data_IF_354186494095
#
_entry.id   IF_354186494095
#
_cell.length_a   1.000
_cell.length_b   1.000
_cell.length_c   1.000
_cell.angle_alpha   90.00
_cell.angle_beta   90.00
_cell.angle_gamma   90.00
#
_symmetry.space_group_name_H-M   'P 1'
#
loop_
_entity.id
_entity.type
_entity.pdbx_description
1 polymer ?
#
# COMPACT_ATOMS: atom_id res chain seq x y z
N UNK A 1 -20.75 32.26 5.41
CA UNK A 1 -20.18 30.98 6.00
C UNK A 1 -19.77 30.12 4.83
N UNK A 2 -18.27 30.30 4.78
CA UNK A 2 -17.86 29.54 3.22
C UNK A 2 -17.52 28.33 3.70
N UNK A 3 -18.29 27.59 2.68
CA UNK A 3 -18.52 25.81 2.58
C UNK A 3 -16.53 25.57 2.56
N UNK A 4 -16.40 25.29 3.62
CA UNK A 4 -14.34 24.61 3.59
C UNK A 4 -15.10 23.34 2.36
N UNK A 5 -14.39 23.53 1.39
CA UNK A 5 -14.47 22.35 0.37
C UNK A 5 -13.19 21.38 1.22
N UNK A 6 -13.88 20.32 1.54
CA UNK A 6 -13.03 18.94 1.97
C UNK A 6 -12.41 18.69 0.69
N UNK A 7 -10.88 19.03 0.43
CA UNK A 7 -10.20 18.76 -0.30
C UNK A 7 -9.88 17.33 -0.25
N UNK A 8 -10.24 15.91 -1.29
CA UNK A 8 -9.51 14.42 -1.30
C UNK A 8 -8.55 14.80 -1.83
N UNK A 9 -7.39 13.75 -1.37
CA UNK A 9 -6.01 13.89 -1.87
C UNK A 9 -6.44 12.73 -2.42
N UNK A 10 -6.08 12.28 -3.81
CA UNK A 10 -6.02 11.02 -4.56
C UNK A 10 -4.43 10.61 -4.38
N UNK A 11 -4.27 9.42 -4.23
CA UNK A 11 -3.06 8.40 -3.63
C UNK A 11 -3.39 6.89 -4.79
N UNK A 12 -2.23 6.35 -5.13
CA UNK A 12 -1.79 5.05 -5.36
C UNK A 12 -1.04 4.45 -4.35
N UNK A 13 -1.72 2.86 -4.30
CA UNK A 13 -0.77 2.14 -3.60
C UNK A 13 -1.00 0.26 -3.77
N UNK A 14 0.03 -0.54 -3.56
CA UNK A 14 -0.33 -1.58 -3.95
C UNK A 14 -0.05 -2.28 -2.73
N UNK A 15 -1.04 -3.84 -2.59
CA UNK A 15 -0.84 -5.06 -1.52
C UNK A 15 0.43 -5.93 -2.07
N UNK A 16 1.73 -5.73 -1.84
CA UNK A 16 2.62 -6.92 -2.36
C UNK A 16 2.18 -8.19 -1.58
N UNK A 17 2.14 -9.07 -2.40
CA UNK A 17 2.18 -10.46 -2.18
C UNK A 17 3.14 -11.13 -2.35
N UNK A 18 3.43 -12.45 -1.84
CA UNK A 18 3.96 -13.83 -2.26
C UNK A 18 3.31 -14.84 -1.74
N UNK A 19 3.43 -16.12 -2.70
CA UNK A 19 3.09 -17.39 -2.01
C UNK A 19 4.25 -17.88 -1.63
N UNK A 20 4.39 -18.39 -0.31
CA UNK A 20 5.32 -19.30 0.42
C UNK A 20 4.78 -20.26 1.34
N UNK A 21 5.28 -21.43 0.62
CA UNK A 21 4.65 -22.77 1.47
C UNK A 21 3.20 -22.76 0.71
N UNK A 22 2.46 -22.58 -0.09
CA UNK A 22 1.18 -23.09 -0.56
C UNK A 22 0.26 -21.42 -0.29
N UNK A 23 0.95 -20.38 0.90
CA UNK A 23 0.09 -20.03 1.55
C UNK A 23 0.55 -18.23 0.77
N UNK A 24 -0.47 -17.49 0.92
CA UNK A 24 -0.32 -15.81 0.73
C UNK A 24 0.22 -15.44 1.60
N UNK A 25 1.49 -14.46 1.52
CA UNK A 25 1.96 -13.59 2.80
C UNK A 25 1.73 -12.02 1.70
N UNK A 26 1.56 -11.46 2.92
CA UNK A 26 1.33 -9.58 2.42
C UNK A 26 2.64 -9.15 3.06
N UNK A 27 3.10 -8.05 2.55
CA UNK A 27 3.94 -7.35 2.70
C UNK A 27 3.40 -6.40 3.33
N UNK A 28 3.93 -5.69 4.54
CA UNK A 28 3.37 -4.51 5.48
C UNK A 28 5.07 -3.81 5.58
N UNK A 29 4.57 -2.57 5.29
CA UNK A 29 5.88 -1.34 6.06
C UNK A 29 5.49 -0.80 7.01
N UNK A 30 6.74 -0.18 7.85
CA UNK A 30 6.46 1.06 8.64
C UNK A 30 6.21 1.98 8.32
N UNK A 31 5.32 3.13 8.77
CA UNK A 31 5.16 4.20 8.76
C UNK A 31 6.31 4.95 8.66
N UNK A 32 6.95 5.82 8.21
CA UNK A 32 8.07 6.32 9.11
C UNK A 32 8.72 7.33 10.09
N UNK A 33 7.71 7.11 10.84
CA UNK A 33 7.49 7.27 12.53
C UNK A 33 7.69 6.28 13.20
N UNK A 34 7.70 5.01 12.38
CA UNK A 34 7.75 3.80 13.03
C UNK A 34 6.58 3.21 14.28
N UNK A 35 5.56 4.09 13.89
CA UNK A 35 4.30 3.93 15.06
C UNK A 35 2.74 3.05 14.19
N UNK A 36 2.94 2.48 13.19
CA UNK A 36 2.12 1.71 12.51
C UNK A 36 2.58 1.17 11.28
N UNK A 37 1.95 0.23 11.09
CA UNK A 37 1.70 -0.70 9.79
C UNK A 37 1.15 -0.19 8.82
N UNK A 38 1.28 -0.53 7.17
CA UNK A 38 0.71 0.16 6.39
C UNK A 38 1.18 -0.86 4.94
N UNK A 39 0.49 -0.39 3.82
CA UNK A 39 0.89 -0.98 2.89
C UNK A 39 1.80 0.16 2.02
N UNK A 40 2.49 0.31 0.85
CA UNK A 40 3.35 0.95 0.02
C UNK A 40 2.46 1.97 -0.60
N UNK A 41 2.44 3.21 -0.49
CA UNK A 41 1.56 4.02 -1.79
C UNK A 41 1.49 5.39 -0.93
N UNK A 42 1.73 6.18 -2.20
CA UNK A 42 2.09 7.92 -2.42
C UNK A 42 1.06 8.47 -3.57
N UNK A 43 1.17 9.52 -3.51
CA UNK A 43 0.77 10.37 -4.35
C UNK A 43 0.85 9.90 -5.95
N UNK A 44 0.01 10.09 -7.20
CA UNK A 44 -0.15 9.94 -8.38
C UNK A 44 0.73 11.11 -9.09
N UNK A 45 2.01 10.31 -9.29
CA UNK A 45 3.08 10.45 -10.43
C UNK A 45 2.79 10.91 -11.73
N UNK A 46 3.22 12.70 -12.20
CA UNK A 46 2.75 13.21 -12.75
C UNK A 46 3.29 12.60 -14.37
N UNK A 47 2.43 12.50 -15.37
CA UNK A 47 2.66 11.41 -16.32
C UNK A 47 2.27 10.00 -16.20
N UNK A 48 2.33 9.18 -14.81
CA UNK A 48 2.19 8.39 -14.78
C UNK A 48 0.59 7.64 -14.32
N UNK A 49 0.24 6.22 -14.89
CA UNK A 49 -1.55 5.28 -14.22
C UNK A 49 -1.05 5.59 -13.45
N UNK A 50 -2.20 5.44 -12.41
CA UNK A 50 -2.33 5.03 -10.81
C UNK A 50 -1.80 3.67 -10.88
N UNK A 51 -1.33 2.47 -11.61
CA UNK A 51 -0.99 1.49 -11.12
C UNK A 51 0.60 1.31 -11.16
N UNK A 52 0.89 2.18 -12.56
CA UNK A 52 2.50 2.53 -12.36
C UNK A 52 2.88 3.57 -11.27
N UNK A 53 2.19 4.28 -10.66
CA UNK A 53 2.43 5.15 -9.61
C UNK A 53 2.72 3.94 -8.22
N UNK A 54 1.54 3.18 -7.88
CA UNK A 54 2.01 2.59 -7.20
C UNK A 54 2.88 1.50 -6.85
N UNK A 55 3.23 1.19 -8.45
CA UNK A 55 4.58 0.26 -8.80
C UNK A 55 5.80 0.78 -8.35
N UNK A 56 5.91 2.35 -8.46
CA UNK A 56 7.20 3.28 -8.18
C UNK A 56 6.81 3.52 -6.72
N UNK A 57 5.84 3.72 -5.79
CA UNK A 57 5.85 3.59 -4.65
C UNK A 57 5.91 2.77 -3.85
N UNK A 58 6.02 1.42 -4.35
CA UNK A 58 6.58 -0.10 -3.89
C UNK A 58 8.32 -0.41 -3.68
N UNK A 59 8.57 0.09 -5.23
CA UNK A 59 10.17 0.64 -5.11
C UNK A 59 10.78 1.16 -3.91
N UNK A 60 9.90 2.53 -3.85
CA UNK A 60 10.65 3.74 -2.95
C UNK A 60 10.70 2.96 -1.47
N UNK A 61 9.27 2.56 -1.14
CA UNK A 61 9.15 2.55 0.15
C UNK A 61 9.49 1.32 0.52
N UNK A 62 9.39 0.17 -0.11
CA UNK A 62 9.56 -1.38 0.45
C UNK A 62 10.50 -1.99 -0.61
N UNK A 63 11.05 -1.73 -1.40
CA UNK A 63 12.13 -2.09 -2.55
C UNK A 63 11.76 -3.02 -2.92
N UNK A 64 10.50 -3.18 -3.29
CA UNK A 64 10.13 -4.66 -4.23
C UNK A 64 9.33 -4.11 -5.54
N UNK A 65 10.10 -5.46 -6.45
CA UNK A 65 9.53 -5.00 -7.62
C UNK A 65 8.54 -6.13 -8.41
N UNK A 66 7.92 -6.32 -9.13
CA UNK A 66 6.84 -7.27 -9.66
C UNK A 66 6.43 -6.54 -10.57
N UNK A 67 4.83 -7.55 -11.26
CA UNK A 67 3.94 -6.65 -12.32
C UNK A 67 2.47 -6.40 -11.58
N UNK A 68 2.46 -5.04 -11.45
CA UNK A 68 1.31 -4.74 -10.93
C UNK A 68 0.21 -4.59 -11.52
N UNK A 69 -1.02 -5.02 -10.80
CA UNK A 69 -2.16 -5.30 -11.66
C UNK A 69 -2.67 -4.27 -12.16
N UNK A 70 -3.34 -4.36 -13.45
CA UNK A 70 -4.05 -2.59 -14.09
C UNK A 70 -5.20 -2.28 -13.46
N UNK A 71 -6.19 -3.61 -12.93
CA UNK A 71 -6.78 -3.21 -12.54
C UNK A 71 -7.42 -2.87 -10.90
N UNK A 72 -7.88 -2.01 -10.60
CA UNK A 72 -8.14 -1.28 -9.39
C UNK A 72 -8.85 -2.78 -8.21
N UNK A 73 -8.12 -3.18 -7.29
CA UNK A 73 -8.54 -4.10 -6.54
C UNK A 73 -9.54 -3.53 -5.75
N UNK A 74 -9.72 -1.74 -5.28
CA UNK A 74 -10.75 -1.18 -4.04
C UNK A 74 -9.43 -0.21 -3.91
N UNK A 75 -10.54 0.69 -2.93
CA UNK A 75 -10.23 1.62 -2.39
C UNK A 75 -10.26 1.66 -0.28
N UNK A 76 -9.45 2.61 -0.02
CA UNK A 76 -9.81 3.19 1.56
C UNK A 76 -9.45 4.56 1.58
N UNK A 77 -9.42 5.28 2.09
CA UNK A 77 -10.08 6.69 2.76
C UNK A 77 -9.65 6.64 4.35
N UNK A 78 -8.67 7.91 4.85
CA UNK A 78 -7.59 7.77 5.89
C UNK A 78 -8.00 9.40 5.99
N UNK A 79 -7.57 9.79 7.09
CA UNK A 79 -7.41 11.40 7.85
C UNK A 79 -6.04 11.41 7.85
N UNK A 80 -5.54 12.68 7.93
CA UNK A 80 -4.17 12.65 8.43
C UNK A 80 -3.96 14.85 8.40
N UNK A 81 -3.55 14.99 9.33
CA UNK A 81 -3.54 16.74 9.39
C UNK A 81 -4.73 17.13 9.09
N UNK A 82 -5.76 17.18 9.12
CA UNK A 82 -7.35 17.60 8.54
C UNK A 82 -7.45 17.50 7.15
N UNK A 83 -6.72 17.00 6.77
CA UNK A 83 -6.82 16.44 4.88
C UNK A 83 -7.24 14.82 4.94
N UNK A 84 -8.02 14.82 4.05
CA UNK A 84 -8.58 13.62 3.80
C UNK A 84 -7.81 12.96 2.01
N UNK A 85 -7.77 11.60 2.40
CA UNK A 85 -6.65 11.12 1.43
C UNK A 85 -7.17 10.07 1.15
N UNK A 86 -7.36 9.82 -0.23
CA UNK A 86 -8.24 8.21 -1.04
C UNK A 86 -7.26 7.56 -1.73
N UNK A 87 -7.02 6.26 -1.56
CA UNK A 87 -5.85 5.12 -1.66
C UNK A 87 -6.91 4.32 -2.52
N UNK A 88 -6.02 4.15 -4.02
CA UNK A 88 -6.66 3.47 -5.15
C UNK A 88 -5.67 1.82 -4.63
N UNK A 89 -6.00 0.71 -4.81
CA UNK A 89 -5.21 -0.48 -4.01
C UNK A 89 -5.09 -0.98 -5.84
N UNK A 90 -3.95 -1.33 -5.72
CA UNK A 90 -3.68 -2.75 -7.35
C UNK A 90 -3.04 -3.54 -6.10
N UNK A 91 -2.93 -5.05 -6.42
CA UNK A 91 -2.30 -6.21 -6.57
C UNK A 91 -0.98 -6.47 -6.81
N UNK A 92 0.31 -6.21 -6.21
CA UNK A 92 1.34 -6.98 -6.72
C UNK A 92 2.37 -7.67 -5.92
N UNK A 93 2.05 -8.92 -7.22
CA UNK A 93 2.62 -10.42 -7.14
C UNK A 93 4.45 -9.50 -7.11
N UNK A 94 5.02 -9.78 -5.95
CA UNK A 94 6.54 -9.97 -5.94
C UNK A 94 7.34 -10.86 -6.13
N UNK A 95 7.96 -10.32 -7.60
CA UNK A 95 9.24 -11.23 -7.96
C UNK A 95 10.77 -10.82 -7.75
N UNK A 96 10.58 -9.85 -7.27
CA UNK A 96 12.12 -9.28 -6.52
C UNK A 96 11.81 -8.49 -4.82
N UNK A 97 12.77 -8.69 -4.33
CA UNK A 97 12.93 -7.98 -2.83
C UNK A 97 14.56 -7.64 -3.14
N UNK A 98 14.27 -6.18 -3.16
CA UNK A 98 15.87 -5.46 -3.06
C UNK A 98 15.91 -5.94 -1.38
N UNK A 99 17.26 -5.77 -1.44
CA UNK A 99 18.37 -5.75 0.07
C UNK A 99 18.84 -4.10 -0.10
N UNK A 100 19.33 -3.19 -1.10
CA UNK A 100 19.16 -1.56 -0.93
C UNK A 100 17.97 -1.23 -1.60
N UNK A 101 17.21 -0.46 -1.20
CA UNK A 101 16.22 0.48 -1.47
C UNK A 101 16.26 2.16 -1.04
N UNK A 102 15.39 3.28 -1.46
CA UNK A 102 15.69 4.46 -1.29
C UNK A 102 14.93 5.10 0.28
N UNK A 103 14.15 3.92 1.06
CA UNK A 103 13.52 4.50 2.26
C UNK A 103 14.16 3.40 3.16
N UNK A 104 15.19 2.37 3.10
CA UNK A 104 15.22 1.73 3.90
C UNK A 104 15.77 1.55 4.88
N UNK A 105 16.07 3.39 5.23
CA UNK A 105 16.84 3.61 6.50
C UNK A 105 15.53 4.04 7.56
N UNK A 106 14.26 4.91 6.61
CA UNK A 106 13.19 5.18 7.04
C UNK A 106 12.02 3.89 7.56
N UNK A 107 12.39 2.87 7.07
CA UNK A 107 10.86 1.86 6.59
C UNK A 107 11.33 0.46 7.25
N UNK A 108 10.65 -0.05 7.91
CA UNK A 108 10.91 -1.92 8.28
C UNK A 108 10.23 -2.68 7.17
N UNK A 109 10.34 -3.60 7.38
CA UNK A 109 9.41 -4.64 5.66
C UNK A 109 8.96 -5.74 6.82
N UNK A 110 7.75 -6.74 6.99
CA UNK A 110 7.17 -7.71 7.49
C UNK A 110 6.36 -8.22 6.44
N UNK A 111 6.98 -9.78 6.13
CA UNK A 111 6.14 -10.38 5.40
C UNK A 111 5.02 -11.33 6.71
N UNK A 112 3.35 -10.95 5.77
CA UNK A 112 2.37 -11.86 7.42
C UNK A 112 1.57 -12.66 6.16
N UNK A 113 1.25 -13.73 7.22
CA UNK A 113 -0.21 -14.50 6.70
C UNK A 113 -1.09 -13.40 6.68
N UNK A 114 -2.49 -13.42 5.73
CA UNK A 114 -3.88 -12.80 5.48
C UNK A 114 -4.03 -11.64 6.25
N UNK A 115 -4.23 -12.88 7.43
CA UNK A 115 -5.51 -12.45 8.83
C UNK A 115 -3.91 -11.45 9.51
N UNK A 116 -3.00 -12.01 9.64
CA UNK A 116 -2.40 -11.34 10.42
C UNK A 116 -1.78 -9.82 9.76
N UNK A 117 -1.78 -9.62 8.67
CA UNK A 117 -1.35 -8.62 7.94
C UNK A 117 -2.63 -7.62 8.22
N UNK A 118 -4.30 -7.66 8.18
CA UNK A 118 -4.91 -7.27 8.35
C UNK A 118 -5.27 -6.96 9.77
N UNK A 119 -4.92 -7.84 10.62
CA UNK A 119 -4.86 -6.74 12.26
C UNK A 119 -3.92 -5.89 12.32
N UNK A 120 -3.07 -5.75 11.69
CA UNK A 120 -1.69 -4.76 12.33
C UNK A 120 -2.35 -3.41 11.19
N UNK A 121 -2.90 -3.12 10.26
CA UNK A 121 -3.46 -2.06 9.68
C UNK A 121 -4.61 -2.16 10.39
N UNK A 122 -4.34 0.01 10.30
CA UNK A 122 -5.88 1.03 11.23
C UNK A 122 -7.13 0.46 10.52
N UNK A 123 -7.13 1.13 9.11
CA UNK A 123 -8.15 1.21 8.26
C UNK A 123 -9.16 0.25 7.94
N UNK A 124 -10.16 0.06 8.51
CA UNK A 124 -11.42 -1.24 8.17
C UNK A 124 -11.47 -1.76 7.02
N UNK A 125 -11.48 -0.40 6.04
CA UNK A 125 -12.12 -0.70 4.51
C UNK A 125 -10.61 -2.17 3.96
N UNK A 126 -9.14 -1.37 4.65
CA UNK A 126 -7.96 -1.88 4.13
C UNK A 126 -7.83 -3.05 4.89
N UNK A 127 -8.34 -3.71 5.91
CA UNK A 127 -8.49 -4.65 6.47
C UNK A 127 -9.41 -5.57 5.88
N UNK A 128 -10.24 -5.53 5.34
CA UNK A 128 -11.35 -6.12 4.59
C UNK A 128 -10.65 -5.80 2.98
N UNK A 129 -10.31 -5.39 2.30
CA UNK A 129 -9.70 -5.46 1.43
C UNK A 129 -8.53 -6.75 1.38
N UNK A 130 -7.91 -6.73 2.14
CA UNK A 130 -6.49 -7.45 2.40
C UNK A 130 -7.16 -8.92 2.54
N UNK A 131 -7.91 -8.89 3.49
CA UNK A 131 -8.60 -10.26 3.64
C UNK A 131 -9.02 -11.35 2.55
N UNK A 132 -10.39 -10.56 1.74
CA UNK A 132 -11.33 -10.89 0.56
C UNK A 132 -10.11 -11.09 -0.61
N UNK A 133 -8.70 -10.85 -0.97
CA UNK A 133 -8.18 -10.53 -2.26
C UNK A 133 -7.61 -11.97 -3.09
N UNK A 134 -7.87 -12.88 -2.45
CA UNK A 134 -7.34 -14.13 -2.74
C UNK A 134 -8.14 -15.15 -3.29
N UNK A 135 -9.05 -14.83 -3.90
CA UNK A 135 -10.15 -16.08 -4.10
C UNK A 135 -10.26 -16.28 -5.75
#
# INVERSE_FOLDING_TARGET
MTRKINKVFQQSGVIPYRINDGKVEVLLITTRSRQGWVIPKGGLCKGMSPHDSAAKEAWEEAGVVGRVTTEELGNYKYRKRGNTYQVNLFLLPVETVLEDWPEATARERKWLEVNQAAELVKETSLKRIIQTSWI
#
